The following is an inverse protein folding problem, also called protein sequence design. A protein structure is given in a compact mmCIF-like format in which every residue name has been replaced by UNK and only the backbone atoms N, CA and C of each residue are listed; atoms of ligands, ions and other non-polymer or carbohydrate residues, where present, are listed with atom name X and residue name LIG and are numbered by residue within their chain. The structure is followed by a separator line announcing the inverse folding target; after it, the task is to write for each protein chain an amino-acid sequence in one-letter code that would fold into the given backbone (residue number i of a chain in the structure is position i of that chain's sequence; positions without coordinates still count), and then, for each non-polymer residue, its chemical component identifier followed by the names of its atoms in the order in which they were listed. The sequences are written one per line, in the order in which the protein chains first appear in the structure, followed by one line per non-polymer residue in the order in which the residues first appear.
data_IF_761472775227
#
_entry.id   IF_761472775227
#
_cell.length_a   1.000
_cell.length_b   1.000
_cell.length_c   1.000
_cell.angle_alpha   90.00
_cell.angle_beta   90.00
_cell.angle_gamma   90.00
#
_symmetry.space_group_name_H-M   'P 1'
#
loop_
_entity.id
_entity.type
_entity.pdbx_description
1 polymer ?
#
# COMPACT_ATOMS: atom_id res chain seq x y z
N UNK A 1 -5.59 -6.62 6.91
CA UNK A 1 -5.32 -7.77 6.99
C UNK A 1 -4.54 -8.76 5.91
N UNK A 2 -4.34 -10.11 6.10
CA UNK A 2 -3.83 -11.25 5.76
C UNK A 2 -4.18 -12.13 6.30
N UNK A 3 -5.33 -12.20 7.04
CA UNK A 3 -6.31 -13.14 7.71
C UNK A 3 -5.45 -13.30 8.91
N UNK A 4 -4.42 -13.26 9.54
CA UNK A 4 -3.66 -13.36 11.00
C UNK A 4 -2.91 -12.09 11.43
N UNK A 5 -2.69 -11.43 10.39
CA UNK A 5 -1.72 -10.12 10.69
C UNK A 5 -2.30 -8.62 10.16
N UNK A 6 -2.43 -8.03 11.07
CA UNK A 6 -2.80 -6.53 10.51
C UNK A 6 -1.50 -6.01 9.83
N UNK A 7 -1.56 -5.71 8.49
CA UNK A 7 -0.64 -5.33 7.49
C UNK A 7 -0.22 -4.36 7.90
N UNK A 8 1.04 -4.10 7.16
CA UNK A 8 1.91 -2.54 7.46
C UNK A 8 0.86 -1.13 7.15
N UNK A 9 0.41 -1.69 5.78
CA UNK A 9 -0.18 -0.06 5.46
C UNK A 9 -1.76 0.27 6.20
N UNK A 10 -1.95 -0.36 6.89
CA UNK A 10 -2.92 -0.28 8.21
C UNK A 10 -2.92 0.64 9.24
N UNK A 11 -1.35 -0.58 9.61
CA UNK A 11 -0.70 0.17 11.21
C UNK A 11 -0.47 1.61 10.51
N UNK A 12 -0.33 1.70 9.63
CA UNK A 12 0.10 3.27 9.34
C UNK A 12 -1.02 4.12 9.45
N UNK A 13 -2.19 3.39 9.21
CA UNK A 13 -3.47 4.00 9.07
C UNK A 13 -4.00 4.57 10.10
N UNK A 14 -3.73 3.68 11.24
CA UNK A 14 -3.85 3.65 12.22
C UNK A 14 -3.24 4.63 13.53
N UNK A 15 -1.67 5.33 13.12
CA UNK A 15 -1.15 6.43 13.05
C UNK A 15 -1.63 7.56 13.21
N UNK A 16 -2.01 7.51 11.57
CA UNK A 16 -2.65 8.36 11.39
C UNK A 16 -4.19 9.13 11.58
N UNK A 17 -4.83 8.22 12.00
CA UNK A 17 -6.29 8.11 13.26
C UNK A 17 -5.95 8.33 14.36
N UNK A 18 -4.78 8.23 15.28
CA UNK A 18 -4.34 8.48 16.11
C UNK A 18 -4.08 10.31 16.55
N UNK A 19 -3.40 10.57 15.45
CA UNK A 19 -3.31 12.08 15.21
C UNK A 19 -5.14 13.00 15.25
N UNK A 20 -6.14 12.57 15.11
CA UNK A 20 -7.33 12.53 14.90
C UNK A 20 -8.40 12.58 16.22
N UNK A 21 -7.88 11.55 17.23
CA UNK A 21 -8.76 11.22 18.41
C UNK A 21 -8.76 10.08 18.83
N UNK A 22 -9.28 9.48 19.41
CA UNK A 22 -9.82 7.89 19.83
C UNK A 22 -10.12 7.07 18.45
N UNK A 23 -8.93 5.70 18.63
CA UNK A 23 -9.42 5.13 17.22
C UNK A 23 -10.01 3.61 17.57
N UNK A 24 -10.73 3.73 16.75
CA UNK A 24 -11.97 2.19 16.61
C UNK A 24 -11.25 1.47 15.69
N UNK A 25 -10.94 0.50 15.57
CA UNK A 25 -10.72 -0.24 14.01
C UNK A 25 -11.69 -1.62 13.77
N UNK A 26 -12.26 -1.72 12.78
CA UNK A 26 -13.10 -2.66 12.22
C UNK A 26 -12.08 -3.43 11.20
N UNK A 27 -12.71 -5.11 11.71
CA UNK A 27 -12.17 -6.10 11.28
C UNK A 27 -13.14 -6.77 10.46
N UNK A 28 -12.82 -7.05 9.43
CA UNK A 28 -14.01 -7.98 8.78
C UNK A 28 -13.47 -9.03 8.76
N UNK A 29 -13.97 -10.40 8.99
CA UNK A 29 -13.35 -12.08 8.41
C UNK A 29 -12.48 -12.60 9.58
N UNK A 30 -11.58 -13.01 9.19
CA UNK A 30 -10.94 -13.86 10.88
C UNK A 30 -10.25 -13.42 12.28
N UNK A 31 -11.03 -14.05 13.46
CA UNK A 31 -11.01 -13.66 14.45
C UNK A 31 -9.71 -12.89 14.81
N UNK A 32 -8.71 -14.07 14.14
CA UNK A 32 -6.80 -13.80 14.40
C UNK A 32 -6.22 -12.79 14.26
N UNK A 33 -6.98 -12.22 13.17
CA UNK A 33 -6.89 -10.54 12.67
C UNK A 33 -7.01 -9.21 13.34
N UNK A 34 -8.72 -9.99 14.14
CA UNK A 34 -8.78 -8.80 15.07
C UNK A 34 -7.95 -9.13 16.68
N UNK A 35 -7.69 -10.25 17.09
CA UNK A 35 -6.85 -10.17 18.10
C UNK A 35 -5.36 -9.73 18.15
N UNK A 36 -4.76 -9.33 16.40
CA UNK A 36 -3.76 -8.73 15.85
C UNK A 36 -4.17 -7.23 16.26
N UNK A 37 -5.53 -7.05 16.42
CA UNK A 37 -5.55 -4.96 15.93
C UNK A 37 -5.41 -4.92 16.88
N UNK A 38 -6.16 -5.81 17.69
CA UNK A 38 -6.36 -5.51 19.39
C UNK A 38 -4.82 -5.25 20.04
N UNK A 39 -3.88 -5.59 19.92
CA UNK A 39 -2.70 -5.39 20.34
C UNK A 39 -1.80 -4.22 19.78
N UNK A 40 -2.53 -3.69 19.12
CA UNK A 40 -2.08 -2.45 18.34
C UNK A 40 -2.08 -1.67 19.52
N UNK A 41 -1.12 -0.49 19.54
CA UNK A 41 -0.89 0.14 19.94
C UNK A 41 -1.55 1.72 20.19
N UNK A 42 -2.56 2.67 20.95
CA UNK A 42 -3.09 3.20 20.15
C UNK A 42 -5.15 3.35 19.55
N UNK A 43 -4.71 1.80 19.72
CA UNK A 43 -6.02 1.30 19.65
C UNK A 43 -6.95 1.12 20.85
N UNK A 44 -8.00 2.09 20.74
CA UNK A 44 -9.30 1.66 22.15
C UNK A 44 -10.11 0.86 21.93
N UNK A 45 -10.58 0.21 20.87
CA UNK A 45 -11.52 -1.11 20.67
C UNK A 45 -11.48 -1.51 19.46
N UNK A 46 -11.69 -2.72 19.26
CA UNK A 46 -11.55 -3.51 17.61
C UNK A 46 -13.15 -3.78 17.58
N UNK A 47 -13.53 -3.75 16.50
CA UNK A 47 -15.28 -4.05 16.29
C UNK A 47 -15.09 -4.97 15.27
N UNK A 48 -15.72 -5.95 15.35
CA UNK A 48 -15.68 -7.44 14.61
C UNK A 48 -16.46 -8.30 13.98
N UNK A 49 -16.34 -8.58 13.03
CA UNK A 49 -17.54 -9.33 12.42
C UNK A 49 -17.02 -10.71 11.52
N UNK A 50 -17.20 -11.50 11.85
CA UNK A 50 -17.02 -12.90 10.77
C UNK A 50 -18.16 -13.19 9.86
N UNK A 51 -18.89 -12.28 9.63
CA UNK A 51 -20.20 -12.58 9.08
C UNK A 51 -19.71 -12.77 7.55
N UNK A 52 -20.25 -13.88 7.18
CA UNK A 52 -19.80 -14.69 5.23
C UNK A 52 -19.76 -13.72 4.40
N UNK A 53 -21.00 -12.74 4.45
CA UNK A 53 -21.27 -11.42 3.57
C UNK A 53 -19.73 -10.81 3.76
N UNK A 54 -18.71 -10.60 4.44
CA UNK A 54 -17.82 -9.68 4.68
C UNK A 54 -16.47 -10.67 4.31
N UNK A 55 -16.71 -12.02 3.85
CA UNK A 55 -15.14 -13.12 3.92
C UNK A 55 -14.52 -12.52 2.65
N UNK A 56 -14.93 -11.82 1.67
CA UNK A 56 -14.68 -11.89 0.46
C UNK A 56 -13.61 -10.09 0.32
N UNK A 57 -14.33 -9.28 1.53
CA UNK A 57 -14.07 -8.03 1.41
C UNK A 57 -14.64 -6.93 -0.20
N UNK A 58 -15.97 -7.11 -0.84
CA UNK A 58 -16.85 -6.54 -1.37
C UNK A 58 -17.46 -5.65 -0.78
N UNK A 59 -16.69 -4.28 -2.28
CA UNK A 59 -17.04 -2.88 -1.55
C UNK A 59 -18.53 -2.58 -1.57
N UNK A 60 -19.05 -3.28 -2.09
CA UNK A 60 -20.80 -2.97 -1.65
C UNK A 60 -21.41 -3.41 -0.32
N UNK A 61 -21.00 -4.19 0.02
CA UNK A 61 -21.90 -4.85 1.46
C UNK A 61 -20.48 -3.61 2.39
N UNK A 62 -19.57 -3.56 2.17
CA UNK A 62 -18.59 -3.48 3.24
C UNK A 62 -18.76 -1.66 3.72
N UNK A 63 -19.26 -1.27 2.19
CA UNK A 63 -19.54 0.33 2.43
C UNK A 63 -20.84 0.50 3.04
N UNK A 64 -21.50 -0.57 2.94
CA UNK A 64 -22.71 -0.35 3.38
C UNK A 64 -23.15 -0.73 4.84
N UNK A 65 -21.99 -1.04 5.51
CA UNK A 65 -21.92 -1.55 7.25
C UNK A 65 -21.42 -0.25 7.11
N UNK A 66 -19.88 0.28 6.82
CA UNK A 66 -19.45 1.90 7.27
C UNK A 66 -20.23 3.23 7.16
N UNK A 67 -21.52 2.79 6.47
CA UNK A 67 -22.48 4.18 6.32
C UNK A 67 -23.37 4.05 7.55
N UNK A 68 -23.93 2.61 7.82
CA UNK A 68 -24.82 2.46 8.84
C UNK A 68 -23.68 2.64 10.54
N UNK A 69 -22.37 3.02 10.17
CA UNK A 69 -21.76 3.10 11.58
C UNK A 69 -21.39 4.47 11.71
N UNK A 70 -21.18 5.42 10.78
CA UNK A 70 -20.89 6.35 10.33
C UNK A 70 -21.22 7.25 11.34
N UNK A 71 -22.60 7.78 11.81
CA UNK A 71 -23.10 8.48 13.05
C UNK A 71 -22.40 8.55 13.61
N UNK A 72 -22.01 7.51 14.11
CA UNK A 72 -20.86 7.27 15.83
C UNK A 72 -19.53 8.20 15.57
N UNK A 73 -18.97 8.30 13.96
CA UNK A 73 -17.71 8.53 13.88
C UNK A 73 -17.38 9.88 13.18
N UNK A 74 -16.43 11.03 13.36
CA UNK A 74 -16.28 12.25 12.59
C UNK A 74 -15.41 11.58 11.45
N UNK A 75 -14.25 10.76 11.61
CA UNK A 75 -13.72 10.13 10.50
C UNK A 75 -13.27 8.24 10.29
N UNK A 76 -13.67 8.42 8.76
CA UNK A 76 -13.69 7.08 8.63
C UNK A 76 -11.89 7.14 7.79
N UNK A 77 -11.48 5.94 7.95
CA UNK A 77 -9.92 5.85 7.33
C UNK A 77 -10.09 4.51 7.31
N UNK A 78 -9.29 5.02 6.35
CA UNK A 78 -8.61 3.04 5.23
C UNK A 78 -7.04 3.24 4.55
N UNK A 79 -6.27 2.29 4.86
CA UNK A 79 -4.97 2.47 4.11
C UNK A 79 -5.23 2.71 2.27
N UNK A 80 -4.95 3.63 1.49
CA UNK A 80 -4.49 4.05 0.17
C UNK A 80 -4.53 2.46 -0.54
N UNK A 81 -4.79 1.68 0.04
CA UNK A 81 -4.83 0.59 -0.98
C UNK A 81 -5.65 0.41 -2.02
N UNK A 82 -5.63 -1.05 -3.24
CA UNK A 82 -7.18 -1.38 -3.71
C UNK A 82 -8.05 -2.01 -3.22
N UNK A 83 -8.10 -1.94 -1.90
CA UNK A 83 -9.35 -2.23 -1.08
C UNK A 83 -9.65 -0.77 -0.50
N UNK A 84 -8.75 -0.06 0.31
CA UNK A 84 -9.45 1.13 0.64
C UNK A 84 -9.98 2.01 -0.46
N UNK A 85 -9.39 2.20 -1.89
CA UNK A 85 -9.87 2.86 -2.81
C UNK A 85 -10.79 2.58 -3.66
N UNK A 86 -11.34 1.18 -3.43
CA UNK A 86 -12.63 0.67 -4.09
C UNK A 86 -13.79 0.88 -2.83
N UNK A 87 -13.28 0.90 -1.71
CA UNK A 87 -14.76 1.33 -0.94
C UNK A 87 -15.38 2.71 -0.47
N UNK A 88 -13.74 3.34 -0.02
CA UNK A 88 -14.10 4.77 0.78
C UNK A 88 -14.17 5.56 -0.26
N UNK A 89 -14.88 5.47 -1.71
CA UNK A 89 -15.22 6.24 -2.78
C UNK A 89 -16.66 6.49 -2.44
N UNK A 90 -16.98 5.28 -2.21
CA UNK A 90 -18.49 4.32 -2.40
C UNK A 90 -19.18 5.11 -1.23
N UNK A 91 -18.48 4.70 0.12
CA UNK A 91 -18.79 4.88 1.15
C UNK A 91 -19.05 6.97 1.54
N UNK A 92 -18.10 7.74 0.95
CA UNK A 92 -18.49 9.02 0.79
C UNK A 92 -19.47 9.36 -0.41
N UNK A 93 -19.61 8.57 -1.21
CA UNK A 93 -20.86 8.72 -2.13
C UNK A 93 -22.02 8.88 -1.29
N UNK A 94 -22.11 7.59 -0.83
CA UNK A 94 -23.50 7.19 -0.10
C UNK A 94 -23.32 8.02 1.37
N UNK A 95 -22.84 8.54 1.96
CA UNK A 95 -22.91 9.93 2.97
C UNK A 95 -22.99 11.24 2.31
N UNK A 96 -22.86 11.32 1.17
CA UNK A 96 -23.35 12.57 0.29
C UNK A 96 -22.07 13.74 0.64
N UNK A 97 -20.83 13.42 1.01
CA UNK A 97 -19.50 14.16 1.24
C UNK A 97 -18.29 13.55 0.43
N UNK A 98 -17.10 14.49 0.31
CA UNK A 98 -16.09 14.83 -0.60
C UNK A 98 -15.11 13.30 0.22
N UNK A 99 -14.30 12.34 -0.75
CA UNK A 99 -13.55 11.88 -0.07
C UNK A 99 -11.84 12.57 -0.50
N UNK A 100 -11.25 12.56 0.95
CA UNK A 100 -10.16 12.91 0.88
C UNK A 100 -9.10 11.89 0.66
N UNK A 101 -8.93 11.45 -0.73
CA UNK A 101 -7.97 10.34 -1.06
C UNK A 101 -6.13 10.60 -1.04
N UNK A 102 -5.66 9.50 -0.63
CA UNK A 102 -4.27 9.73 -0.31
C UNK A 102 -3.13 10.58 0.40
N UNK A 103 -4.08 10.45 1.63
CA UNK A 103 -3.68 11.93 2.52
C UNK A 103 -1.71 11.26 2.81
N UNK A 104 -0.99 12.34 3.29
CA UNK A 104 0.18 12.06 3.31
C UNK A 104 0.61 13.02 4.55
N UNK A 105 -0.35 13.74 4.76
CA UNK A 105 -0.31 14.07 6.10
C UNK A 105 -1.75 14.74 6.59
N UNK A 106 -1.65 14.85 8.80
CA UNK A 106 -2.52 14.98 8.99
C UNK A 106 -2.05 16.77 9.85
N UNK A 107 -2.90 17.84 9.34
CA UNK A 107 -2.70 18.90 10.11
C UNK A 107 -3.46 19.61 11.18
N UNK A 108 -4.62 18.92 11.27
CA UNK A 108 -6.09 19.44 12.08
C UNK A 108 -7.02 18.21 11.69
N UNK A 109 -7.96 18.40 12.64
CA UNK A 109 -9.10 17.46 12.31
C UNK A 109 -9.78 17.63 10.87
N UNK A 110 -9.94 19.02 10.36
CA UNK A 110 -10.52 18.94 8.97
C UNK A 110 -9.59 19.44 7.86
N UNK A 111 -8.35 19.74 8.22
CA UNK A 111 -6.99 19.75 6.93
C UNK A 111 -6.08 18.69 6.68
N UNK A 112 -5.85 18.59 5.69
CA UNK A 112 -4.62 17.61 5.35
C UNK A 112 -4.03 18.03 4.10
N UNK A 113 -2.78 17.11 4.30
CA UNK A 113 -1.97 17.27 2.63
C UNK A 113 -2.01 15.88 2.02
N UNK A 114 -2.12 16.12 0.89
CA UNK A 114 -2.12 15.40 -0.10
C UNK A 114 -1.20 15.18 -1.30
N UNK A 115 -0.22 14.49 -1.77
CA UNK A 115 0.10 14.99 -3.04
C UNK A 115 -1.04 14.91 -4.60
N UNK A 116 -0.55 15.52 -5.47
CA UNK A 116 -1.27 15.87 -6.41
C UNK A 116 -0.44 16.10 -7.68
N UNK A 117 -0.68 16.04 -9.06
CA UNK A 117 0.47 15.97 -10.03
C UNK A 117 1.60 14.49 -10.33
N UNK A 118 0.89 13.33 -9.59
CA UNK A 118 1.61 12.21 -9.65
C UNK A 118 3.00 12.83 -8.38
N UNK A 119 2.46 13.45 -7.83
CA UNK A 119 3.23 13.83 -6.71
C UNK A 119 4.22 15.15 -6.43
N UNK A 120 3.96 15.61 -7.62
CA UNK A 120 4.99 16.73 -8.03
C UNK A 120 4.35 17.79 -7.64
N UNK A 121 3.62 17.87 -6.59
CA UNK A 121 2.75 18.90 -6.01
C UNK A 121 2.13 18.54 -4.75
N UNK A 122 2.12 19.31 -3.41
CA UNK A 122 1.20 18.96 -2.26
C UNK A 122 0.49 19.73 -2.14
N UNK A 123 -1.11 19.41 -1.87
CA UNK A 123 -2.10 20.02 -2.24
C UNK A 123 -2.04 19.95 -0.57
N UNK A 124 -2.07 21.15 0.01
CA UNK A 124 -3.34 21.14 1.57
C UNK A 124 -4.90 21.40 1.40
N UNK A 125 -5.75 20.61 2.13
CA UNK A 125 -7.17 20.71 1.18
C UNK A 125 -7.61 20.73 2.97
N UNK A 126 -8.86 21.62 3.10
CA UNK A 126 -9.25 21.49 4.39
C UNK A 126 -10.70 21.59 3.47
N UNK A 127 -11.77 20.24 4.38
CA UNK A 127 -12.61 19.73 4.19
C UNK A 127 -13.83 20.65 5.20
N UNK A 128 -14.84 20.89 4.50
CA UNK A 128 -16.18 21.44 5.11
C UNK A 128 -17.26 20.30 5.37
N UNK A 129 -17.25 19.00 5.16
CA UNK A 129 -18.30 17.74 5.59
C UNK A 129 -17.91 17.84 6.59
N UNK A 130 -18.97 17.48 7.44
CA UNK A 130 -19.52 17.14 8.45
C UNK A 130 -18.94 15.78 9.32
N UNK A 131 -18.79 14.99 8.33
CA UNK A 131 -17.95 13.64 8.34
C UNK A 131 -16.49 13.46 6.95
N UNK A 132 -15.56 12.63 7.60
CA UNK A 132 -14.57 13.24 6.94
C UNK A 132 -14.13 11.41 6.48
N UNK A 133 -14.57 11.40 5.10
CA UNK A 133 -14.00 10.27 4.48
C UNK A 133 -12.19 9.56 4.06
N UNK A 134 -11.64 8.98 4.23
CA UNK A 134 -10.01 9.32 4.19
C UNK A 134 -9.73 8.83 3.51
N UNK A 135 -8.65 7.95 2.52
CA UNK A 135 -7.62 6.98 2.32
C UNK A 135 -6.39 7.36 2.58
N UNK A 136 -5.67 7.35 3.54
CA UNK A 136 -4.03 7.07 4.20
C UNK A 136 -3.26 6.43 2.89
N UNK A 137 -2.00 7.61 2.60
CA UNK A 137 -0.71 7.37 1.94
C UNK A 137 0.10 6.27 2.83
N UNK A 138 0.27 4.81 3.16
CA UNK A 138 1.04 4.30 3.68
C UNK A 138 2.46 4.68 3.91
N UNK A 139 2.99 5.39 2.96
CA UNK A 139 4.28 5.40 3.16
C UNK A 139 4.63 6.79 3.85
N UNK A 140 3.48 7.60 3.87
CA UNK A 140 3.64 8.83 4.95
C UNK A 140 3.51 9.04 5.79
N UNK A 141 3.34 7.55 6.81
CA UNK A 141 3.47 7.55 8.11
C UNK A 141 3.92 6.10 8.74
N UNK A 142 4.49 6.33 9.63
CA UNK A 142 5.59 5.45 10.06
C UNK A 142 4.39 4.68 10.87
N UNK A 143 4.87 3.17 10.94
CA UNK A 143 3.27 2.14 11.31
C UNK A 143 3.48 1.90 12.90
N UNK A 144 2.58 2.38 13.53
CA UNK A 144 2.46 1.80 14.91
C UNK A 144 3.31 0.74 15.00
N UNK A 145 3.80 -0.27 16.35
CA UNK A 145 4.15 -1.21 16.33
C UNK A 145 3.13 -2.52 16.12
N UNK A 146 3.73 -3.57 15.58
CA UNK A 146 2.63 -4.75 15.92
C UNK A 146 1.99 -5.17 17.35
N UNK A 147 2.59 -4.64 18.32
CA UNK A 147 2.18 -5.42 19.30
C UNK A 147 2.50 -4.29 20.62
N UNK A 148 1.65 -3.95 21.74
CA UNK A 148 1.93 -3.19 23.04
C UNK A 148 0.53 -2.16 23.46
N UNK A 149 -0.27 -2.71 22.28
CA UNK A 149 -1.92 -2.57 23.10
C UNK A 149 -2.65 -3.79 23.69
N UNK A 150 -4.07 -3.50 24.09
CA UNK A 150 -4.83 -4.64 24.89
C UNK A 150 -5.93 -3.76 24.82
N UNK A 151 -6.36 -3.48 23.21
CA UNK A 151 -7.82 -3.03 22.90
C UNK A 151 -9.30 -4.21 23.09
N UNK A 152 -10.23 -4.05 24.22
CA UNK A 152 -11.51 -4.99 23.97
C UNK A 152 -11.72 -4.94 22.74
N UNK A 153 -12.12 -6.22 22.44
CA UNK A 153 -13.03 -7.06 20.76
C UNK A 153 -14.39 -6.93 21.33
N UNK A 154 -15.61 -5.79 20.32
CA UNK A 154 -16.21 -6.14 20.35
C UNK A 154 -17.40 -6.30 19.07
N UNK A 155 -18.33 -7.16 19.24
CA UNK A 155 -19.08 -7.87 17.88
C UNK A 155 -19.16 -5.89 16.97
N UNK A 156 -18.76 -6.71 15.52
CA UNK A 156 -19.44 -5.31 14.56
C UNK A 156 -20.81 -5.48 14.70
N UNK A 157 -21.88 -4.49 13.83
CA UNK A 157 -23.33 -5.01 13.68
C UNK A 157 -23.24 -5.48 12.11
N UNK A 158 -23.69 -6.05 11.47
CA UNK A 158 -24.27 -6.49 9.81
C UNK A 158 -24.65 -5.42 9.80
N UNK A 159 -24.35 -5.38 8.49
CA UNK A 159 -25.26 -4.25 7.62
C UNK A 159 -26.04 -5.07 6.30
N UNK A 160 -27.33 -5.10 6.04
CA UNK A 160 -27.89 -5.98 4.62
C UNK A 160 -26.81 -5.44 3.38
N UNK A 161 -26.96 -6.80 2.97
CA UNK A 161 -26.37 -7.12 1.50
C UNK A 161 -27.01 -6.34 0.54
N UNK A 162 -26.36 -5.55 -0.04
CA UNK A 162 -27.11 -4.29 -1.13
C UNK A 162 -27.72 -5.49 -2.32
N UNK A 163 -27.08 -7.30 -2.95
CA UNK A 163 -27.32 -8.01 -4.09
C UNK A 163 -26.76 -7.62 -5.00
N UNK A 164 -24.91 -6.00 -5.46
CA UNK A 164 -24.86 -5.68 -6.44
C UNK A 164 -23.71 -6.54 -7.02
N UNK A 165 -22.89 -6.98 -6.46
CA UNK A 165 -22.00 -8.05 -6.85
C UNK A 165 -21.82 -8.97 -5.72
N UNK A 166 -20.63 -10.65 -6.54
CA UNK A 166 -21.22 -11.11 -6.39
C UNK A 166 -19.80 -12.06 -6.37
N UNK A 167 -18.91 -12.56 -5.35
CA UNK A 167 -17.56 -13.16 -5.44
C UNK A 167 -17.78 -14.59 -6.31
N UNK A 168 -16.86 -14.49 -7.41
CA UNK A 168 -16.69 -15.53 -8.23
C UNK A 168 -15.07 -16.63 -8.36
N UNK A 169 -14.29 -15.50 -7.67
CA UNK A 169 -12.87 -16.40 -7.34
C UNK A 169 -11.80 -15.44 -7.28
N UNK A 170 -11.00 -15.80 -6.54
CA UNK A 170 -9.21 -15.05 -6.61
C UNK A 170 -8.15 -15.89 -6.82
N UNK A 171 -7.88 -15.70 -7.89
CA UNK A 171 -6.14 -16.23 -8.13
C UNK A 171 -5.40 -15.70 -7.27
N UNK A 172 -4.43 -15.94 -5.99
CA UNK A 172 -3.41 -15.44 -5.34
C UNK A 172 -2.37 -16.33 -5.35
N UNK A 173 -1.40 -15.95 -6.35
CA UNK A 173 -0.06 -15.92 -6.27
C UNK A 173 0.98 -16.62 -4.68
N UNK A 174 0.76 -17.63 -4.39
CA UNK A 174 1.87 -17.50 -2.81
C UNK A 174 3.12 -17.15 -3.21
N UNK A 175 4.07 -16.34 -2.62
CA UNK A 175 5.04 -15.61 -2.46
C UNK A 175 5.46 -15.98 -1.03
N UNK A 176 7.07 -16.60 -1.18
CA UNK A 176 7.73 -16.72 -0.20
C UNK A 176 8.59 -15.25 0.42
N UNK A 177 8.61 -14.47 -0.75
CA UNK A 177 8.74 -13.03 -0.46
C UNK A 177 8.35 -11.88 0.21
N UNK A 178 8.61 -11.04 0.91
CA UNK A 178 7.94 -10.29 1.71
C UNK A 178 7.05 -9.38 0.42
N UNK A 179 5.54 -9.10 1.32
CA UNK A 179 4.44 -7.94 0.70
C UNK A 179 5.68 -6.90 0.35
N UNK A 180 5.28 -6.54 -1.43
CA UNK A 180 5.74 -5.56 -1.65
C UNK A 180 5.81 -4.46 -1.09
N UNK A 181 4.02 -3.65 -0.67
CA UNK A 181 4.00 -2.43 0.17
C UNK A 181 4.33 -2.52 1.53
N UNK A 182 4.89 -3.74 2.38
CA UNK A 182 5.76 -3.76 3.19
C UNK A 182 7.12 -4.39 3.33
N UNK A 183 7.70 -4.60 2.38
CA UNK A 183 9.03 -4.93 2.14
C UNK A 183 10.05 -3.74 2.27
N UNK A 184 11.08 -3.87 3.25
CA UNK A 184 12.19 -2.99 3.50
C UNK A 184 13.20 -3.10 2.73
N UNK A 185 13.18 -3.77 1.15
CA UNK A 185 14.37 -3.99 0.29
C UNK A 185 13.17 -4.51 -0.90
N UNK A 186 13.35 -3.28 -1.80
CA UNK A 186 12.71 -3.38 -2.75
C UNK A 186 13.68 -3.58 -4.67
N UNK A 187 14.02 -4.94 -4.88
CA UNK A 187 14.70 -5.05 -6.82
C UNK A 187 13.50 -4.97 -7.08
N UNK A 188 13.55 -3.97 -8.37
CA UNK A 188 12.57 -3.92 -9.38
C UNK A 188 13.00 -3.78 -10.78
N UNK A 189 12.53 -4.39 -11.39
CA UNK A 189 12.60 -4.85 -13.24
C UNK A 189 11.77 -3.64 -13.70
N UNK A 190 12.29 -3.31 -14.85
CA UNK A 190 12.16 -2.72 -15.92
C UNK A 190 11.59 -3.05 -17.09
N UNK A 191 11.10 -2.24 -18.40
CA UNK A 191 11.10 -2.86 -19.18
C UNK A 191 12.42 -3.51 -19.94
N UNK A 192 13.67 -3.17 -19.75
CA UNK A 192 14.87 -3.21 -20.13
C UNK A 192 15.42 -4.83 -19.91
N UNK A 193 14.29 -5.38 -18.90
CA UNK A 193 14.70 -7.04 -18.81
C UNK A 193 14.17 -7.95 -19.91
N UNK A 194 13.47 -7.23 -20.60
CA UNK A 194 13.48 -7.90 -22.31
C UNK A 194 12.68 -9.20 -22.29
N UNK A 195 12.15 -10.10 -21.09
CA UNK A 195 11.61 -11.12 -21.35
C UNK A 195 11.53 -11.55 -19.55
N UNK A 196 10.10 -12.56 -19.49
CA UNK A 196 9.98 -12.86 -17.71
C UNK A 196 10.81 -14.01 -17.00
N UNK A 197 11.56 -14.19 -17.88
CA UNK A 197 12.62 -15.14 -17.86
C UNK A 197 14.06 -14.60 -17.23
N UNK A 198 14.32 -13.49 -17.81
CA UNK A 198 15.18 -13.02 -17.27
C UNK A 198 14.98 -11.68 -15.71
N UNK A 199 13.54 -12.10 -15.42
CA UNK A 199 13.63 -11.50 -14.00
C UNK A 199 14.08 -12.29 -12.93
N UNK A 200 14.16 -13.18 -12.96
CA UNK A 200 15.24 -14.44 -12.70
C UNK A 200 16.16 -13.55 -11.80
N UNK A 201 17.37 -12.88 -12.72
CA UNK A 201 18.06 -12.34 -12.44
C UNK A 201 18.27 -10.97 -11.22
N UNK A 202 17.20 -10.37 -10.92
CA UNK A 202 16.93 -9.74 -10.29
C UNK A 202 16.11 -10.35 -8.82
N UNK A 203 15.12 -11.10 -9.36
CA UNK A 203 14.53 -12.12 -8.19
C UNK A 203 15.92 -12.58 -7.17
N UNK A 204 16.71 -13.46 -7.62
CA UNK A 204 17.58 -14.05 -7.01
C UNK A 204 18.91 -12.41 -6.45
N UNK A 205 18.76 -11.28 -6.38
CA UNK A 205 19.38 -10.47 -6.07
C UNK A 205 18.24 -9.97 -4.30
N UNK A 206 17.54 -9.92 -4.74
CA UNK A 206 16.15 -9.83 -4.28
C UNK A 206 15.83 -10.99 -2.83
N UNK A 207 16.32 -12.31 -3.26
CA UNK A 207 15.77 -13.88 -2.58
C UNK A 207 17.22 -13.05 -1.33
N UNK A 208 18.16 -12.87 -1.55
CA UNK A 208 19.75 -12.60 -1.04
C UNK A 208 19.92 -11.62 0.06
N UNK A 209 18.88 -10.32 -0.35
CA UNK A 209 18.47 -9.34 0.37
C UNK A 209 17.31 -9.28 1.29
N UNK A 210 16.66 -10.81 1.10
CA UNK A 210 15.33 -10.90 1.96
C UNK A 210 14.21 -9.52 1.43
N UNK A 211 14.59 -9.08 0.33
CA UNK A 211 13.38 -8.12 0.02
C UNK A 211 12.54 -8.63 -1.36
N UNK A 212 11.66 -7.44 -1.46
CA UNK A 212 10.81 -8.10 -2.36
C UNK A 212 10.91 -7.75 -4.01
N UNK A 213 10.37 -8.29 -5.17
CA UNK A 213 10.63 -8.06 -6.27
C UNK A 213 9.59 -7.24 -6.79
N UNK A 214 9.76 -5.96 -7.37
CA UNK A 214 8.70 -4.93 -8.28
C UNK A 214 8.75 -4.90 -9.68
N UNK A 215 7.87 -4.36 -10.20
CA UNK A 215 8.16 -4.02 -11.90
C UNK A 215 7.21 -2.86 -12.08
N UNK A 216 7.88 -2.37 -13.70
CA UNK A 216 7.78 -1.03 -14.14
C UNK A 216 6.10 -1.78 -14.99
N UNK A 217 5.21 -0.60 -14.96
CA UNK A 217 4.01 -0.77 -15.66
C UNK A 217 4.48 -1.27 -16.87
N UNK A 218 5.17 -1.10 -17.36
CA UNK A 218 5.81 -1.18 -18.55
C UNK A 218 6.33 -2.94 -19.00
N UNK A 219 6.64 -3.04 -18.17
CA UNK A 219 7.02 -4.58 -18.14
C UNK A 219 5.89 -5.72 -17.62
N UNK A 220 5.41 -5.38 -16.88
CA UNK A 220 3.79 -5.78 -16.21
C UNK A 220 2.94 -6.13 -18.03
N UNK A 221 2.53 -4.86 -18.65
CA UNK A 221 2.24 -4.71 -19.81
C UNK A 221 3.09 -5.36 -20.94
N UNK A 222 3.83 -6.22 -20.55
CA UNK A 222 4.79 -6.96 -21.66
C UNK A 222 4.25 -7.78 -21.18
N UNK A 223 4.13 -8.61 -20.22
CA UNK A 223 3.96 -9.72 -19.45
C UNK A 223 5.04 -10.43 -19.09
N UNK A 224 5.95 -9.57 -18.71
CA UNK A 224 7.75 -9.94 -17.91
C UNK A 224 7.15 -10.03 -16.38
N UNK A 225 6.13 -9.71 -15.72
CA UNK A 225 6.02 -9.67 -14.47
C UNK A 225 4.67 -9.87 -14.58
N UNK A 226 3.69 -10.51 -12.89
CA UNK A 226 2.16 -10.26 -12.70
C UNK A 226 1.89 -8.64 -12.10
N UNK A 227 1.26 -8.35 -12.67
CA UNK A 227 0.08 -6.94 -12.02
C UNK A 227 0.42 -6.71 -11.03
N UNK A 228 0.49 -7.66 -9.78
CA UNK A 228 0.75 -7.55 -8.77
C UNK A 228 2.43 -7.28 -7.89
N UNK A 229 2.95 -7.08 -8.55
CA UNK A 229 4.63 -6.67 -8.34
C UNK A 229 4.87 -5.05 -9.28
N UNK A 230 3.49 -4.54 -9.69
CA UNK A 230 3.37 -3.42 -10.44
C UNK A 230 3.96 -2.22 -9.12
N UNK A 231 4.71 -1.17 -9.29
CA UNK A 231 5.16 -0.31 -8.69
C UNK A 231 4.88 1.08 -9.55
N UNK A 232 3.83 1.90 -9.18
CA UNK A 232 3.85 3.18 -9.50
C UNK A 232 2.32 3.60 -8.98
N UNK A 233 1.97 4.80 -9.59
CA UNK A 233 0.70 6.08 -9.65
C UNK A 233 -0.53 4.53 -9.71
N UNK A 234 -0.59 4.06 -10.67
CA UNK A 234 -1.73 2.47 -11.03
C UNK A 234 -1.51 1.44 -10.19
N UNK A 235 -0.35 1.10 -9.73
CA UNK A 235 0.25 -0.01 -9.17
C UNK A 235 0.35 0.24 -7.43
N UNK A 236 1.12 -0.39 -6.64
CA UNK A 236 1.50 0.08 -5.26
C UNK A 236 2.08 0.38 -5.02
N UNK A 237 2.03 1.71 -4.10
CA UNK A 237 3.25 2.69 -3.92
C UNK A 237 4.07 2.17 -2.63
N UNK A 238 5.46 2.03 -2.82
CA UNK A 238 6.13 1.78 -1.80
C UNK A 238 7.01 2.73 -1.56
N UNK A 239 8.07 2.65 -0.42
CA UNK A 239 8.37 3.36 0.64
C UNK A 239 9.71 2.38 1.46
N UNK A 240 10.61 1.70 0.87
CA UNK A 240 11.38 0.88 1.01
C UNK A 240 12.30 1.54 1.74
N UNK A 241 13.59 0.81 2.64
CA UNK A 241 14.48 1.83 3.66
C UNK A 241 15.76 1.38 1.75
N UNK A 242 15.65 0.47 1.05
CA UNK A 242 16.60 0.52 -0.01
C UNK A 242 15.60 0.20 -1.51
N UNK A 243 15.52 0.88 -2.35
CA UNK A 243 14.56 0.63 -4.07
C UNK A 243 15.93 0.20 -4.70
N UNK A 244 16.10 -0.57 -5.47
CA UNK A 244 16.89 -1.07 -6.68
C UNK A 244 16.47 -1.19 -7.95
N UNK A 245 16.38 0.27 -8.50
CA UNK A 245 15.26 -0.14 -10.01
C UNK A 245 16.62 -0.28 -11.29
N UNK A 246 16.02 -1.35 -11.64
CA UNK A 246 16.95 -2.27 -12.86
C UNK A 246 16.70 -2.35 -14.04
N UNK A 247 17.03 -1.26 -14.93
CA UNK A 247 16.15 -0.64 -16.21
C UNK A 247 14.78 -0.14 -16.73
N UNK A 248 15.00 0.38 -15.76
CA UNK A 248 13.87 1.48 -15.43
C UNK A 248 13.94 2.50 -15.67
N UNK A 249 13.22 3.45 -16.25
CA UNK A 249 13.66 4.58 -17.54
C UNK A 249 13.55 5.62 -16.28
N UNK A 250 12.25 5.68 -15.17
CA UNK A 250 11.92 6.42 -14.38
C UNK A 250 10.74 7.64 -14.72
N UNK A 251 9.89 7.25 -15.76
CA UNK A 251 8.34 7.65 -15.90
C UNK A 251 8.15 8.24 -14.50
N UNK A 252 7.44 9.69 -14.62
CA UNK A 252 6.77 10.24 -13.46
C UNK A 252 5.62 8.83 -12.71
N UNK A 253 5.15 8.38 -13.99
CA UNK A 253 3.79 7.46 -13.15
C UNK A 253 4.65 6.39 -11.51
N UNK A 254 5.93 5.86 -12.63
CA UNK A 254 6.62 4.73 -11.53
C UNK A 254 6.94 5.70 -10.04
N UNK A 255 8.18 6.96 -10.57
CA UNK A 255 8.69 7.78 -9.72
C UNK A 255 7.31 8.04 -8.64
N UNK A 256 6.07 8.07 -8.81
CA UNK A 256 5.20 8.15 -7.93
C UNK A 256 4.89 7.29 -7.37
N UNK A 257 5.37 6.15 -7.25
CA UNK A 257 5.00 4.48 -6.65
C UNK A 257 6.65 4.57 -5.76
N UNK A 258 7.31 5.09 -5.86
CA UNK A 258 8.98 4.82 -5.17
C UNK A 258 9.53 5.69 -4.77
N UNK A 259 9.66 7.03 -5.41
CA UNK A 259 10.23 8.31 -5.00
C UNK A 259 10.57 8.70 -3.47
N UNK A 260 9.93 7.77 -2.77
CA UNK A 260 9.90 8.18 -0.78
C UNK A 260 10.42 6.97 -0.73
N UNK A 261 11.35 6.10 -1.14
CA UNK A 261 12.35 5.22 -0.72
C UNK A 261 13.20 5.99 -0.33
N UNK A 262 13.74 5.29 1.33
CA UNK A 262 15.05 5.95 2.07
C UNK A 262 16.19 6.14 0.85
N UNK A 263 16.56 5.15 0.31
CA UNK A 263 17.91 5.03 -0.52
C UNK A 263 17.37 4.51 -1.96
N UNK A 264 17.52 5.43 -3.00
CA UNK A 264 17.35 4.81 -4.60
C UNK A 264 18.62 4.41 -5.36
N UNK A 265 18.97 3.42 -5.53
CA UNK A 265 19.67 2.88 -6.27
C UNK A 265 19.08 2.44 -7.78
N UNK A 266 20.06 3.21 -9.34
CA UNK A 266 19.60 3.10 -10.34
C UNK A 266 20.35 2.06 -11.03
N UNK A 267 20.41 1.58 -12.29
CA UNK A 267 20.59 0.50 -13.20
C UNK A 267 19.83 0.74 -14.29
N UNK A 268 21.22 1.54 -15.19
CA UNK A 268 20.28 1.99 -16.46
C UNK A 268 21.77 2.10 -17.72
N UNK A 269 21.35 1.39 -18.64
CA UNK A 269 22.39 1.73 -19.92
C UNK A 269 22.40 3.47 -19.99
N UNK A 270 21.13 3.80 -19.96
CA UNK A 270 21.28 5.46 -20.99
C UNK A 270 21.18 6.40 -19.49
N UNK A 271 22.31 7.19 -20.08
CA UNK A 271 22.96 7.98 -18.87
C UNK A 271 22.00 9.17 -18.77
N UNK A 272 21.04 9.63 -19.68
CA UNK A 272 19.72 10.63 -19.46
C UNK A 272 18.74 10.03 -18.90
N UNK A 273 18.79 8.67 -18.49
CA UNK A 273 16.98 8.32 -17.82
C UNK A 273 16.73 9.02 -16.69
N UNK A 274 15.46 9.67 -16.89
CA UNK A 274 14.88 10.14 -15.33
C UNK A 274 15.29 9.60 -13.96
N UNK A 275 15.22 8.60 -13.98
CA UNK A 275 15.47 7.44 -12.80
C UNK A 275 16.52 8.18 -12.15
N UNK A 276 17.73 8.47 -12.62
CA UNK A 276 18.96 9.00 -12.37
C UNK A 276 18.57 10.37 -11.42
N UNK A 277 17.55 11.00 -11.98
CA UNK A 277 17.26 12.59 -11.28
C UNK A 277 16.80 12.07 -9.73
N UNK A 278 16.16 11.30 -9.11
CA UNK A 278 15.63 10.76 -8.29
C UNK A 278 16.58 9.39 -7.56
N UNK A 279 17.43 8.85 -8.25
CA UNK A 279 18.67 8.07 -7.53
C UNK A 279 19.57 9.15 -6.85
N UNK A 280 19.59 8.00 -5.42
CA UNK A 280 20.94 8.66 -4.70
C UNK A 280 22.25 8.11 -5.17
N UNK A 281 22.61 6.60 -5.76
CA UNK A 281 23.53 6.40 -6.27
C UNK A 281 22.86 5.69 -8.04
N UNK A 282 23.65 6.11 -8.33
CA UNK A 282 23.53 5.80 -9.89
C UNK A 282 24.74 4.62 -10.95
N UNK A 283 24.06 4.09 -11.73
CA UNK A 283 25.57 2.97 -12.05
C UNK A 283 24.72 3.06 -13.63
N UNK A 284 25.32 3.51 -14.39
CA UNK A 284 25.43 3.98 -16.00
C UNK A 284 25.89 2.38 -16.61
N UNK A 285 25.06 1.05 -16.90
CA UNK A 285 25.88 0.04 -17.20
C UNK A 285 24.76 -0.86 -17.83
N UNK A 286 25.17 -1.75 -18.33
CA UNK A 286 24.65 -2.96 -19.14
C UNK A 286 24.16 -3.89 -17.61
N UNK A 287 22.72 -4.13 -17.69
CA UNK A 287 22.28 -4.66 -16.57
C UNK A 287 22.57 -6.48 -16.39
N UNK A 288 22.77 -6.59 -17.34
CA UNK A 288 22.78 -8.48 -17.46
C UNK A 288 24.24 -8.41 -17.15
N UNK A 289 24.95 -7.69 -17.09
CA UNK A 289 26.62 -7.80 -16.41
C UNK A 289 26.51 -7.51 -15.24
N UNK A 290 26.16 -5.91 -14.50
CA UNK A 290 26.03 -6.41 -13.38
C UNK A 290 25.49 -6.56 -12.91
N UNK A 291 24.07 -7.00 -12.77
CA UNK A 291 23.38 -7.60 -11.85
C UNK A 291 24.02 -9.02 -11.48
N UNK A 292 24.31 -9.60 -12.26
CA UNK A 292 25.40 -11.10 -11.97
C UNK A 292 26.62 -10.95 -10.88
N UNK A 293 27.21 -9.47 -10.82
CA UNK A 293 28.72 -8.97 -10.47
C UNK A 293 27.76 -8.94 -9.23
N UNK A 294 26.79 -7.79 -8.72
CA UNK A 294 26.11 -7.86 -7.82
C UNK A 294 25.27 -9.07 -6.55
N UNK A 295 25.07 -9.56 -7.62
CA UNK A 295 24.70 -11.52 -6.81
C UNK A 295 25.57 -12.09 -6.11
N UNK A 296 26.70 -11.92 -6.85
CA UNK A 296 28.28 -12.62 -6.41
C UNK A 296 28.79 -12.15 -5.45
N UNK A 297 28.45 -10.38 -5.67
CA UNK A 297 29.37 -9.69 -4.28
C UNK A 297 28.47 -10.08 -3.25
N UNK A 298 27.44 -10.12 -3.40
CA UNK A 298 26.54 -10.23 -1.98
C UNK A 298 26.91 -11.72 -1.25
N UNK A 299 27.42 -12.61 -1.75
CA UNK A 299 27.84 -13.90 -1.85
C UNK A 299 29.24 -14.15 -0.75
N UNK A 300 29.76 -12.72 -0.80
CA UNK A 300 31.42 -12.64 0.13
C UNK A 300 31.22 -11.82 1.51
N UNK A 301 29.47 -11.85 1.73
CA UNK A 301 29.21 -10.90 2.94
C UNK A 301 29.01 -12.63 4.41
#
# INVERSE_FOLDING_TARGET
HDGSHVTQPTRSAVAAAGKLGEVHVLVLGAAEAAQAAARLPGVAKVLHSDAPLYANGLAEPVAALLVDMAPNYSHLLAPASAGGKNVMPRVAALLDVQVLSDISEVVDGDTFVRPIYAGNALATVKSADAKKVITVRAASFDPVPAEGGNAPIEPAPTAADPGLSTFVGAEIAKSERPELTAARIVVSGGRAMGSAENFAIIEKVADKLGGAVGASRAAVDAGYAPNDHQVGQTGKIVAPELYVAVGISGAIQHLAGMKDSKVIVAINKDEEAPIFQVADYGLVADLFKVMPEFEAELDKK
#
